data_IF_276257181919
#
_entry.id   IF_276257181919
#
_cell.length_a   1.000
_cell.length_b   1.000
_cell.length_c   1.000
_cell.angle_alpha   90.00
_cell.angle_beta   90.00
_cell.angle_gamma   90.00
#
_symmetry.space_group_name_H-M   'P 1'
#
loop_
_entity.id
_entity.type
_entity.pdbx_description
1 polymer ?
#
# COMPACT_ATOMS: atom_id res chain seq x y z
N UNK A 1 17.91 -24.45 -47.80
CA UNK A 1 19.30 -23.73 -46.51
C UNK A 1 18.87 -24.67 -45.38
N UNK A 2 20.05 -25.50 -45.51
CA UNK A 2 19.81 -26.53 -44.40
C UNK A 2 21.81 -26.65 -43.97
N UNK A 3 21.88 -27.31 -44.79
CA UNK A 3 23.73 -27.76 -44.67
C UNK A 3 24.00 -26.92 -43.77
N UNK A 4 23.90 -25.07 -43.75
CA UNK A 4 25.37 -24.14 -43.01
C UNK A 4 24.59 -24.78 -41.40
N UNK A 5 22.94 -24.70 -40.99
CA UNK A 5 22.90 -25.12 -39.66
C UNK A 5 22.82 -26.99 -39.33
N UNK A 6 23.05 -27.67 -40.78
CA UNK A 6 22.96 -29.22 -40.00
C UNK A 6 24.82 -29.20 -39.36
N UNK A 7 25.90 -28.36 -40.32
CA UNK A 7 27.39 -28.11 -40.16
C UNK A 7 27.40 -27.60 -38.63
N UNK A 8 26.50 -26.24 -38.75
CA UNK A 8 26.78 -25.72 -37.56
C UNK A 8 26.09 -26.31 -36.27
N UNK A 9 25.37 -27.46 -35.85
CA UNK A 9 24.89 -27.78 -34.79
C UNK A 9 25.64 -28.90 -35.01
N UNK A 10 26.31 -29.41 -35.86
CA UNK A 10 27.14 -31.00 -35.48
C UNK A 10 28.23 -30.30 -34.77
N UNK A 11 29.14 -28.85 -35.17
CA UNK A 11 30.06 -28.19 -34.52
C UNK A 11 30.29 -28.07 -33.04
N UNK A 12 29.00 -27.24 -32.56
CA UNK A 12 28.16 -27.37 -31.57
C UNK A 12 28.27 -28.63 -30.30
N UNK A 13 27.69 -29.32 -30.83
CA UNK A 13 27.83 -30.92 -30.40
C UNK A 13 29.26 -31.61 -30.24
N UNK A 14 30.21 -30.88 -31.33
CA UNK A 14 31.24 -31.82 -30.97
C UNK A 14 31.89 -31.21 -29.49
N UNK A 15 32.23 -29.98 -29.88
CA UNK A 15 33.05 -28.51 -28.64
C UNK A 15 31.76 -28.38 -27.88
N UNK A 16 31.14 -29.34 -26.57
CA UNK A 16 29.98 -29.45 -26.04
C UNK A 16 31.10 -28.66 -24.38
N UNK A 17 31.89 -28.58 -23.89
CA UNK A 17 32.22 -27.83 -23.11
C UNK A 17 32.25 -26.32 -23.50
N UNK A 18 32.60 -25.62 -24.65
CA UNK A 18 32.64 -25.08 -24.98
C UNK A 18 31.49 -23.70 -25.28
N UNK A 19 30.72 -24.29 -25.71
CA UNK A 19 29.57 -24.41 -25.98
C UNK A 19 28.32 -24.12 -25.00
N UNK A 20 28.67 -25.07 -23.60
CA UNK A 20 27.53 -25.18 -22.85
C UNK A 20 28.48 -23.81 -21.68
N UNK A 21 29.98 -23.34 -21.43
CA UNK A 21 30.57 -22.14 -20.94
C UNK A 21 29.34 -20.49 -21.79
N UNK A 22 29.91 -20.74 -22.70
CA UNK A 22 28.80 -19.79 -23.59
C UNK A 22 27.50 -19.35 -23.42
N UNK A 23 26.65 -20.38 -23.33
CA UNK A 23 25.25 -20.80 -23.12
C UNK A 23 24.90 -20.25 -21.83
N UNK A 24 25.51 -20.52 -20.91
CA UNK A 24 25.46 -19.98 -18.99
C UNK A 24 25.88 -18.86 -19.03
N UNK A 25 26.96 -17.96 -19.77
CA UNK A 25 27.51 -16.41 -19.55
C UNK A 25 25.86 -16.15 -20.38
N UNK A 26 25.71 -16.29 -21.24
CA UNK A 26 24.20 -15.76 -21.87
C UNK A 26 23.31 -15.63 -21.19
N UNK A 27 22.75 -16.99 -20.26
CA UNK A 27 21.22 -16.57 -19.80
C UNK A 27 21.97 -15.70 -18.18
N UNK A 28 23.01 -15.89 -17.51
CA UNK A 28 23.23 -15.11 -16.48
C UNK A 28 23.51 -14.06 -16.53
N UNK A 29 24.43 -12.94 -18.10
CA UNK A 29 23.82 -11.71 -18.42
C UNK A 29 22.31 -11.28 -19.14
N UNK A 30 21.75 -11.76 -19.27
CA UNK A 30 20.49 -11.58 -19.42
C UNK A 30 19.41 -11.78 -18.23
N UNK A 31 19.65 -12.34 -17.59
CA UNK A 31 19.31 -12.78 -16.31
C UNK A 31 19.43 -11.33 -15.06
N UNK A 32 20.38 -11.05 -14.99
CA UNK A 32 21.54 -10.01 -14.67
C UNK A 32 20.43 -8.56 -14.64
N UNK A 33 20.28 -8.45 -16.29
CA UNK A 33 19.66 -7.19 -16.67
C UNK A 33 18.06 -7.27 -15.99
N UNK A 34 17.55 -8.33 -16.54
CA UNK A 34 16.25 -8.86 -16.49
C UNK A 34 15.91 -8.91 -14.31
N UNK A 35 16.71 -9.09 -13.92
CA UNK A 35 16.29 -9.19 -11.84
C UNK A 35 16.51 -7.41 -12.03
N UNK A 36 17.59 -6.57 -12.23
CA UNK A 36 17.56 -5.39 -11.90
C UNK A 36 16.58 -4.44 -12.42
N UNK A 37 15.84 -4.68 -13.54
CA UNK A 37 14.23 -4.39 -14.00
C UNK A 37 13.58 -4.38 -12.96
N UNK A 38 13.31 -5.77 -12.82
CA UNK A 38 12.50 -6.29 -12.33
C UNK A 38 12.04 -5.76 -10.67
N UNK A 39 13.48 -5.91 -9.87
CA UNK A 39 13.87 -5.33 -8.94
C UNK A 39 13.31 -4.11 -8.72
N UNK A 40 13.81 -2.83 -9.42
CA UNK A 40 13.04 -1.65 -9.96
C UNK A 40 11.77 -1.23 -9.83
N UNK A 41 11.18 -2.29 -10.89
CA UNK A 41 9.58 -2.31 -10.93
C UNK A 41 8.86 -2.43 -9.58
N UNK A 42 9.16 -3.75 -8.94
CA UNK A 42 8.42 -4.21 -7.79
C UNK A 42 9.01 -3.34 -6.71
N UNK A 43 10.12 -2.70 -6.61
CA UNK A 43 10.57 -2.09 -5.71
C UNK A 43 9.35 -0.54 -5.34
N UNK A 44 9.53 -0.51 -6.50
CA UNK A 44 8.37 0.96 -6.61
C UNK A 44 7.08 0.30 -6.34
N UNK A 45 6.72 -0.26 -7.03
CA UNK A 45 4.97 -0.94 -6.64
C UNK A 45 5.21 -1.25 -5.32
N UNK A 46 6.19 -1.81 -4.29
CA UNK A 46 6.14 -2.01 -3.09
C UNK A 46 5.94 -1.10 -2.39
N UNK A 47 6.69 0.30 -2.48
CA UNK A 47 6.43 1.76 -1.60
C UNK A 47 5.25 2.34 -2.28
N UNK A 48 4.55 2.21 -3.36
CA UNK A 48 3.74 3.10 -3.66
C UNK A 48 2.50 1.83 -2.67
N UNK A 49 2.28 0.91 -2.86
CA UNK A 49 1.54 -0.01 -1.61
C UNK A 49 2.14 0.31 -0.30
N UNK A 50 2.73 0.48 -0.14
CA UNK A 50 3.09 0.79 1.48
C UNK A 50 2.87 2.55 1.85
N UNK A 51 3.38 3.46 1.11
CA UNK A 51 2.68 4.50 1.11
C UNK A 51 1.12 4.84 1.62
N UNK A 52 0.52 4.45 0.23
CA UNK A 52 -0.86 3.96 0.73
C UNK A 52 -1.50 3.44 1.89
N UNK A 53 -0.83 2.26 2.08
CA UNK A 53 -1.76 1.33 3.27
C UNK A 53 -1.07 2.31 5.22
N UNK A 54 -0.02 3.19 5.04
CA UNK A 54 0.34 4.18 5.93
C UNK A 54 -0.01 5.59 5.87
N UNK A 55 -0.23 6.37 4.62
CA UNK A 55 -0.73 7.27 4.77
C UNK A 55 -2.07 7.35 4.62
N UNK A 56 -3.07 6.09 3.87
CA UNK A 56 -4.04 5.84 3.32
C UNK A 56 -4.25 6.77 1.90
N UNK A 57 -5.63 6.27 1.64
CA UNK A 57 -5.88 6.79 -0.07
C UNK A 57 -6.32 8.15 -0.24
N UNK A 58 -6.15 9.26 0.64
CA UNK A 58 -6.53 10.30 0.34
C UNK A 58 -5.89 11.59 -0.18
N UNK A 59 -6.69 12.54 -0.79
CA UNK A 59 -5.88 13.50 -1.72
C UNK A 59 -5.82 14.48 -1.00
N UNK A 60 -6.94 14.88 0.23
CA UNK A 60 -7.15 16.37 0.36
C UNK A 60 -7.39 15.69 2.25
N UNK A 61 -6.74 17.12 3.00
CA UNK A 61 -7.03 17.23 4.47
C UNK A 61 -7.72 18.39 4.96
N UNK A 62 -8.58 18.36 5.23
CA UNK A 62 -9.38 19.43 5.72
C UNK A 62 -9.04 19.48 7.71
N UNK A 63 -8.53 20.26 8.33
CA UNK A 63 -8.65 20.33 9.16
C UNK A 63 -9.68 21.40 9.95
N UNK A 64 -10.88 21.02 11.02
CA UNK A 64 -11.37 22.44 11.35
C UNK A 64 -12.90 22.70 10.61
N UNK A 65 -13.41 21.37 10.36
CA UNK A 65 -14.65 21.79 9.27
C UNK A 65 -15.86 22.20 10.06
N UNK A 66 -16.67 23.05 9.75
CA UNK A 66 -18.24 22.90 10.04
C UNK A 66 -18.98 22.66 9.57
N UNK A 67 -20.00 22.40 10.27
CA UNK A 67 -21.25 21.69 9.63
C UNK A 67 -21.92 22.08 8.42
N UNK A 68 -21.99 23.56 7.90
CA UNK A 68 -22.31 23.72 6.72
C UNK A 68 -21.45 23.39 5.46
N UNK A 69 -20.16 23.21 5.86
CA UNK A 69 -18.83 23.04 4.86
C UNK A 69 -19.20 21.29 4.56
N UNK A 70 -19.27 20.77 5.96
CA UNK A 70 -19.40 19.01 5.45
C UNK A 70 -20.73 18.97 4.38
N UNK A 71 -21.90 19.34 4.71
CA UNK A 71 -22.51 19.30 3.21
C UNK A 71 -21.85 19.99 2.32
N UNK A 72 -21.50 20.70 1.66
CA UNK A 72 -20.53 21.28 0.63
C UNK A 72 -20.04 20.40 -0.24
N UNK A 73 -19.33 19.77 0.93
CA UNK A 73 -17.91 18.64 0.32
C UNK A 73 -18.60 17.49 0.24
N UNK A 74 -19.77 16.67 0.61
CA UNK A 74 -20.73 15.58 0.33
C UNK A 74 -21.62 15.82 -1.50
N UNK A 75 -21.69 17.28 -1.62
CA UNK A 75 -23.01 17.28 -2.73
C UNK A 75 -21.69 17.83 -4.33
N UNK A 76 -20.26 17.46 -3.64
CA UNK A 76 -19.18 18.43 -4.39
C UNK A 76 -18.69 16.66 -5.14
N UNK A 77 -19.05 17.17 -6.45
CA UNK A 77 -18.61 15.91 -7.63
C UNK A 77 -17.34 15.58 -8.16
N UNK A 78 -16.00 16.73 -7.71
CA UNK A 78 -14.51 16.39 -7.53
C UNK A 78 -14.13 15.74 -6.37
N UNK A 79 -14.85 15.27 -5.09
CA UNK A 79 -14.64 14.56 -3.85
C UNK A 79 -15.23 13.50 -3.89
N UNK A 80 -14.76 12.21 -3.96
CA UNK A 80 -15.21 11.11 -3.99
C UNK A 80 -15.58 10.92 -2.36
N UNK A 81 -15.34 10.18 -1.91
CA UNK A 81 -15.61 9.34 -0.89
C UNK A 81 -14.63 10.28 0.64
N UNK A 82 -16.07 11.05 0.88
CA UNK A 82 -15.36 11.43 2.49
C UNK A 82 -15.40 10.95 3.63
N UNK A 83 -14.53 10.94 4.34
CA UNK A 83 -13.30 10.46 5.34
C UNK A 83 -13.87 11.37 6.63
N UNK A 84 -14.51 11.05 7.76
CA UNK A 84 -14.40 12.26 9.10
C UNK A 84 -13.69 11.43 10.01
N UNK A 85 -12.76 12.11 10.56
CA UNK A 85 -12.12 11.39 11.71
C UNK A 85 -12.47 12.51 12.90
N UNK A 86 -12.06 12.24 14.38
CA UNK A 86 -12.34 13.29 15.09
C UNK A 86 -10.96 12.27 15.97
N UNK A 87 -10.21 13.05 16.93
CA UNK A 87 -9.16 12.77 17.80
C UNK A 87 -9.75 12.89 18.77
N UNK A 88 -10.02 12.07 19.93
CA UNK A 88 -10.55 12.10 21.48
C UNK A 88 -8.81 12.39 22.51
N UNK A 89 -7.57 11.99 21.91
CA UNK A 89 -6.68 11.76 22.39
C UNK A 89 -6.47 10.81 23.05
N UNK A 90 -5.66 10.45 24.12
CA UNK A 90 -4.92 9.62 25.52
C UNK A 90 -6.12 9.14 26.23
N UNK A 91 -6.58 8.05 26.26
CA UNK A 91 -7.38 7.23 27.72
C UNK A 91 -5.70 6.53 28.57
N UNK A 92 -5.78 6.84 29.87
CA UNK A 92 -5.18 5.92 30.17
C UNK A 92 -5.72 4.67 30.62
N UNK A 93 -4.95 3.67 30.76
CA UNK A 93 -5.25 2.04 30.77
C UNK A 93 -4.27 1.84 31.65
N UNK A 94 -4.93 1.42 33.25
CA UNK A 94 -4.16 1.07 34.76
C UNK A 94 -3.51 -0.49 34.18
N UNK A 95 -4.34 -1.09 34.03
CA UNK A 95 -4.26 -2.92 33.42
C UNK A 95 -3.71 -3.33 32.30
N UNK A 96 -2.66 -2.22 32.02
CA UNK A 96 -1.50 -2.68 29.95
C UNK A 96 -0.54 -3.38 30.64
N UNK A 97 -0.50 -4.65 29.57
CA UNK A 97 0.51 -5.61 29.77
C UNK A 97 1.56 -4.61 29.97
N UNK A 98 1.74 -3.69 29.16
CA UNK A 98 3.21 -2.99 28.80
C UNK A 98 3.14 -1.72 29.17
N UNK A 99 4.13 -1.31 30.84
CA UNK A 99 4.43 -0.35 31.80
C UNK A 99 4.98 1.05 30.58
N UNK A 100 5.81 0.59 29.04
CA UNK A 100 5.92 1.26 28.87
C UNK A 100 5.07 2.34 28.21
N UNK A 101 3.75 2.40 27.45
CA UNK A 101 2.66 3.09 26.93
C UNK A 101 1.20 2.47 27.24
N UNK A 102 0.60 2.73 29.00
CA UNK A 102 -0.61 2.47 29.29
C UNK A 102 -1.28 3.32 28.88
N UNK A 103 -1.59 3.98 27.37
CA UNK A 103 -2.60 4.46 27.10
C UNK A 103 -2.90 3.97 25.75
N UNK A 104 -4.54 4.15 25.77
CA UNK A 104 -4.81 4.04 24.81
C UNK A 104 -5.13 5.36 23.79
N UNK A 105 -4.79 5.40 22.45
CA UNK A 105 -5.55 6.69 21.37
C UNK A 105 -6.43 6.38 20.88
N UNK A 106 -7.52 7.26 21.35
CA UNK A 106 -8.57 7.42 21.13
C UNK A 106 -9.19 8.07 19.73
N UNK A 107 -9.68 7.30 18.81
CA UNK A 107 -9.85 8.19 17.76
C UNK A 107 -11.62 7.52 17.54
N UNK A 108 -12.49 8.67 17.18
CA UNK A 108 -14.01 8.10 16.11
C UNK A 108 -13.46 8.29 14.96
N UNK A 109 -14.01 7.54 14.28
CA UNK A 109 -14.04 7.31 12.72
C UNK A 109 -15.41 6.94 12.07
N UNK A 110 -16.14 7.68 11.17
CA UNK A 110 -17.12 6.99 10.56
C UNK A 110 -17.23 6.04 9.63
N UNK A 111 -18.17 5.41 9.24
CA UNK A 111 -18.22 3.49 8.68
C UNK A 111 -17.47 3.86 7.46
N UNK A 112 -17.68 5.03 6.59
CA UNK A 112 -17.64 5.18 5.55
C UNK A 112 -15.95 4.91 4.88
N UNK A 113 -15.04 5.79 5.37
CA UNK A 113 -13.16 5.21 5.42
C UNK A 113 -13.18 4.03 5.54
N UNK A 114 -14.02 3.23 7.12
CA UNK A 114 -13.60 2.27 7.73
C UNK A 114 -14.12 1.00 6.94
N UNK A 115 -14.73 1.04 5.50
CA UNK A 115 -14.36 -0.14 4.87
C UNK A 115 -13.00 0.09 4.06
N UNK A 116 -12.64 1.14 3.58
CA UNK A 116 -11.90 1.25 2.55
C UNK A 116 -10.48 1.34 3.98
N UNK A 117 -10.40 1.93 4.66
CA UNK A 117 -8.97 1.10 5.74
C UNK A 117 -9.41 -0.27 5.76
N UNK A 118 -8.10 -0.80 5.45
CA UNK A 118 -7.74 -2.15 5.68
C UNK A 118 -7.11 -2.98 7.12
N UNK A 119 -8.07 -2.55 7.69
CA UNK A 119 -8.16 -2.48 9.12
C UNK A 119 -8.40 -3.74 9.29
N UNK A 120 -7.51 -4.93 9.86
CA UNK A 120 -7.32 -6.39 10.48
C UNK A 120 -7.94 -6.45 11.57
N UNK A 121 -9.36 -6.71 11.47
CA UNK A 121 -9.83 -6.91 12.91
C UNK A 121 -9.36 -8.07 13.59
N UNK A 122 -8.79 -7.81 14.85
CA UNK A 122 -7.90 -9.46 15.47
C UNK A 122 -9.25 -9.78 16.85
N UNK A 123 -10.21 -8.61 17.27
CA UNK A 123 -11.41 -9.40 17.50
C UNK A 123 -12.10 -7.90 18.57
N UNK A 124 -13.61 -7.74 18.04
CA UNK A 124 -14.10 -6.89 18.82
C UNK A 124 -15.75 -6.56 17.98
N UNK A 125 -16.80 -5.97 18.37
CA UNK A 125 -18.15 -5.58 17.85
C UNK A 125 -18.26 -4.18 17.89
N UNK A 126 -18.66 -2.76 16.86
CA UNK A 126 -19.10 -2.06 16.98
C UNK A 126 -19.74 -1.73 17.47
N UNK A 127 -20.17 -0.27 18.68
CA UNK A 127 -20.77 0.58 18.77
C UNK A 127 -21.20 1.73 18.38
N UNK A 128 -22.64 2.09 18.00
CA UNK A 128 -22.81 3.37 17.42
C UNK A 128 -23.40 4.44 18.05
N UNK A 129 -22.34 5.37 18.42
CA UNK A 129 -22.72 6.42 19.15
C UNK A 129 -22.51 7.84 17.82
N UNK A 130 -23.98 7.98 17.86
CA UNK A 130 -23.94 9.66 16.73
C UNK A 130 -22.89 10.28 16.99
N UNK A 131 -21.65 10.99 16.14
CA UNK A 131 -21.00 12.34 16.84
C UNK A 131 -21.38 13.85 16.44
N UNK A 132 -21.44 14.48 17.55
CA UNK A 132 -21.72 15.83 17.41
C UNK A 132 -20.29 16.91 17.91
N UNK A 133 -20.00 17.61 16.78
CA UNK A 133 -19.33 18.67 16.60
C UNK A 133 -18.27 18.86 17.72
N UNK A 134 -17.34 18.93 17.01
CA UNK A 134 -15.79 19.85 17.76
C UNK A 134 -15.23 18.97 16.60
N UNK A 135 -13.79 19.65 16.05
CA UNK A 135 -12.70 19.52 15.51
C UNK A 135 -12.35 18.16 14.57
N UNK A 136 -12.97 18.06 12.92
CA UNK A 136 -13.51 17.26 12.18
C UNK A 136 -11.97 17.05 11.02
N UNK A 137 -11.08 16.05 11.19
CA UNK A 137 -10.43 16.03 10.24
C UNK A 137 -11.36 15.51 9.04
N UNK A 138 -11.15 15.66 7.35
CA UNK A 138 -11.90 15.41 6.62
C UNK A 138 -10.76 15.08 5.76
N UNK A 139 -10.81 13.79 5.35
CA UNK A 139 -9.60 13.00 4.44
C UNK A 139 -10.75 12.86 3.67
N UNK A 140 -10.32 13.28 2.26
CA UNK A 140 -11.09 13.23 0.85
C UNK A 140 -10.09 12.66 -0.62
N UNK A 141 -10.63 11.92 -1.39
CA UNK A 141 -9.55 10.96 -2.56
C UNK A 141 -10.49 12.37 -3.50
#
# INVERSE_FOLDING_TARGET
MNIVNKVTIRHLKENKKRTLITLIGTIISVAMIMAVATLGSTFLDLMKREAVTSSGDWHVGFEDVQHEQLRALEESDWLGDVALMREHGYAEFEESPDSTKPYFYVRDLNLRPLKRCKLNFLMGAYHMHLMKSSSLKIFAQ
#
